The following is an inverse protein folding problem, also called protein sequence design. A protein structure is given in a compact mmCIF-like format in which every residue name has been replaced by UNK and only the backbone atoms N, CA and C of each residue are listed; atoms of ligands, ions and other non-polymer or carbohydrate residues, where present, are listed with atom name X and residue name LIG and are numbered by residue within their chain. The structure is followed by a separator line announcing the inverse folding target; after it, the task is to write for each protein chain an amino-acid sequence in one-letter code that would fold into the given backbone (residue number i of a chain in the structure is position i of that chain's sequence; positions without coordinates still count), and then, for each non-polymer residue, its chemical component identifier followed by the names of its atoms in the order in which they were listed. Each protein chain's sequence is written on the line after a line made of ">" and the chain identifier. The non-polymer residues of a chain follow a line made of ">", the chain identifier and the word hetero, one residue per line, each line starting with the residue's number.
data_IF_856030077336
#
_entry.id   IF_856030077336
#
_cell.length_a   1.000
_cell.length_b   1.000
_cell.length_c   1.000
_cell.angle_alpha   90.00
_cell.angle_beta   90.00
_cell.angle_gamma   90.00
#
_symmetry.space_group_name_H-M   'P 1'
#
loop_
_entity.id
_entity.type
_entity.pdbx_description
1 polymer ?
#
# COMPACT_ATOMS: atom_id res chain seq x y z
N UNK A 1 48.27 25.52 -21.98
CA UNK A 1 47.52 25.46 -21.01
C UNK A 1 46.74 26.75 -20.59
N UNK A 2 45.47 26.37 -20.69
CA UNK A 2 44.14 26.71 -19.72
C UNK A 2 43.20 25.42 -20.29
N UNK A 3 43.31 24.21 -19.55
CA UNK A 3 41.80 23.53 -19.36
C UNK A 3 41.00 23.88 -18.36
N UNK A 4 40.06 24.75 -18.38
CA UNK A 4 38.52 24.54 -17.39
C UNK A 4 37.88 23.31 -18.01
N UNK A 5 38.10 22.63 -17.03
CA UNK A 5 36.88 21.06 -16.99
C UNK A 5 35.40 21.61 -16.44
N UNK A 6 34.72 21.49 -17.67
CA UNK A 6 33.40 21.73 -17.14
C UNK A 6 33.04 20.61 -15.85
N UNK A 7 32.90 21.19 -14.23
CA UNK A 7 32.97 20.35 -13.29
C UNK A 7 31.43 19.78 -13.89
N UNK A 8 30.74 18.26 -13.95
CA UNK A 8 29.25 18.13 -13.80
C UNK A 8 29.11 18.16 -12.06
N UNK A 9 28.00 18.51 -12.19
CA UNK A 9 27.52 18.73 -10.70
C UNK A 9 26.46 18.13 -10.57
N UNK A 10 26.20 17.07 -9.64
CA UNK A 10 24.80 15.92 -9.94
C UNK A 10 24.40 16.53 -8.60
N UNK A 11 22.59 16.65 -8.48
CA UNK A 11 21.94 16.76 -7.84
C UNK A 11 20.79 15.66 -7.02
N UNK A 12 20.70 15.50 -6.19
CA UNK A 12 20.29 14.40 -5.62
C UNK A 12 18.93 15.32 -4.19
N UNK A 13 17.92 14.32 -4.61
CA UNK A 13 16.36 14.57 -3.62
C UNK A 13 15.66 13.64 -3.00
N UNK A 14 15.97 14.01 -1.70
CA UNK A 14 15.18 12.95 -0.56
C UNK A 14 14.17 13.89 -0.52
N UNK A 15 12.94 12.77 -0.30
CA UNK A 15 11.22 12.82 -0.54
C UNK A 15 10.39 12.48 0.43
N UNK A 16 10.47 12.27 1.48
CA UNK A 16 9.49 11.32 2.56
C UNK A 16 8.14 11.91 2.47
N UNK A 17 7.06 11.49 2.48
CA UNK A 17 5.81 11.82 2.24
C UNK A 17 4.74 11.16 4.07
N UNK A 18 6.25 10.17 4.32
CA UNK A 18 5.25 9.53 5.58
C UNK A 18 5.00 11.16 7.15
N UNK A 19 4.17 11.16 7.71
CA UNK A 19 3.80 12.04 8.57
C UNK A 19 4.51 12.47 9.93
N UNK A 20 4.73 11.02 10.19
CA UNK A 20 5.78 10.78 11.59
C UNK A 20 7.28 10.74 11.05
N UNK A 21 7.33 9.90 9.88
CA UNK A 21 8.82 10.16 9.30
C UNK A 21 9.41 11.17 8.98
N UNK A 22 8.44 12.19 8.50
CA UNK A 22 8.98 13.55 7.79
C UNK A 22 9.19 14.08 9.35
N UNK A 23 8.50 14.24 10.14
CA UNK A 23 9.05 14.89 11.40
C UNK A 23 10.10 14.41 12.22
N UNK A 24 10.56 13.04 12.03
CA UNK A 24 11.79 12.98 12.54
C UNK A 24 12.87 12.64 11.22
N UNK A 25 12.91 13.11 9.89
CA UNK A 25 13.95 13.71 9.60
C UNK A 25 13.76 15.19 9.60
N UNK A 26 13.22 15.55 9.50
CA UNK A 26 13.06 17.32 9.58
C UNK A 26 13.72 17.75 11.33
N UNK A 27 13.46 16.62 12.33
CA UNK A 27 14.62 16.88 13.40
C UNK A 27 15.86 17.07 13.38
N UNK A 28 15.96 15.76 12.66
CA UNK A 28 17.48 14.91 12.19
C UNK A 28 18.53 16.10 11.34
N UNK A 29 17.42 16.84 10.17
CA UNK A 29 18.18 17.47 9.07
C UNK A 29 18.43 18.59 10.14
N UNK A 30 17.70 18.83 10.86
CA UNK A 30 17.80 20.52 11.76
C UNK A 30 18.74 20.57 12.78
N UNK A 31 18.75 19.37 13.65
CA UNK A 31 19.57 19.19 14.94
C UNK A 31 21.26 18.79 14.25
N UNK A 32 21.36 18.28 13.48
CA UNK A 32 22.51 16.98 13.29
C UNK A 32 23.41 17.41 11.71
N UNK A 33 22.59 17.54 10.86
CA UNK A 33 23.12 17.90 9.18
C UNK A 33 23.23 19.03 8.74
N UNK A 34 22.37 20.05 9.28
CA UNK A 34 22.51 21.71 8.56
C UNK A 34 23.68 21.87 8.79
N UNK A 35 24.27 21.60 10.10
CA UNK A 35 25.02 22.43 10.54
C UNK A 35 26.70 22.12 10.03
N UNK A 36 26.27 21.00 9.29
CA UNK A 36 28.04 20.13 8.89
C UNK A 36 27.79 20.32 7.34
N UNK A 37 27.25 20.75 6.39
CA UNK A 37 27.88 20.50 4.94
C UNK A 37 26.90 21.52 4.40
N UNK A 38 27.99 22.22 3.96
CA UNK A 38 27.62 23.30 2.39
C UNK A 38 26.93 22.64 1.58
N UNK A 39 26.04 23.54 0.66
CA UNK A 39 24.99 23.20 -0.16
C UNK A 39 23.92 22.10 0.09
N UNK A 40 23.53 22.37 1.32
CA UNK A 40 22.64 21.06 1.34
C UNK A 40 21.19 22.14 2.09
N UNK A 41 20.00 22.01 1.24
CA UNK A 41 19.03 22.63 1.30
C UNK A 41 18.08 21.92 1.82
N UNK A 42 17.22 22.51 2.93
CA UNK A 42 15.91 21.08 3.35
C UNK A 42 14.85 22.19 3.53
N UNK A 43 13.81 21.78 2.94
CA UNK A 43 12.12 22.36 2.94
C UNK A 43 10.85 21.59 4.15
N UNK A 44 10.35 22.49 4.70
CA UNK A 44 9.22 21.66 5.46
C UNK A 44 8.02 22.00 4.13
N UNK A 45 7.08 21.53 3.61
CA UNK A 45 5.92 21.99 3.22
C UNK A 45 4.63 20.69 3.21
N UNK A 46 4.00 20.36 4.45
CA UNK A 46 3.58 19.10 4.43
C UNK A 46 4.28 18.03 4.74
N UNK A 47 5.59 17.86 3.39
CA UNK A 47 6.10 16.45 3.54
C UNK A 47 8.00 17.09 3.54
N UNK A 48 8.76 16.03 3.92
CA UNK A 48 10.34 16.41 4.14
C UNK A 48 10.25 16.27 3.40
N UNK A 49 11.58 17.49 2.74
CA UNK A 49 12.34 17.33 1.25
C UNK A 49 14.05 17.87 1.77
N UNK A 50 14.77 17.49 1.41
CA UNK A 50 16.52 17.61 1.39
C UNK A 50 16.58 17.49 0.22
N UNK A 51 18.14 18.60 -0.74
CA UNK A 51 18.51 18.82 -1.64
C UNK A 51 19.99 18.80 -1.62
N UNK A 52 20.95 17.85 -2.25
CA UNK A 52 22.18 18.45 -1.60
C UNK A 52 22.77 18.24 -3.57
N UNK A 53 23.87 18.91 -3.48
CA UNK A 53 24.72 18.90 -4.83
C UNK A 53 26.00 18.82 -4.90
N UNK A 54 26.58 17.54 -5.27
CA UNK A 54 28.16 17.46 -5.07
C UNK A 54 28.68 17.36 -6.70
N UNK A 55 29.73 16.88 -6.87
CA UNK A 55 30.70 17.28 -8.01
C UNK A 55 30.69 15.34 -8.04
N UNK A 56 30.51 14.77 -7.32
CA UNK A 56 30.45 12.96 -7.27
C UNK A 56 29.27 12.63 -6.82
N UNK A 57 29.16 11.82 -7.43
CA UNK A 57 27.39 11.05 -7.63
C UNK A 57 27.21 9.90 -6.36
N UNK A 58 28.75 8.85 -6.15
CA UNK A 58 28.67 7.99 -5.26
C UNK A 58 28.83 8.63 -3.62
N UNK A 59 29.34 10.34 -3.36
CA UNK A 59 29.50 10.80 -2.12
C UNK A 59 27.60 11.56 -1.80
N UNK A 60 26.50 11.48 -3.15
CA UNK A 60 25.52 12.05 -2.67
C UNK A 60 24.99 10.64 -1.84
N UNK A 61 24.80 9.37 -2.70
CA UNK A 61 24.47 8.38 -2.77
C UNK A 61 24.74 7.71 -1.01
N UNK A 62 25.86 7.90 -0.82
CA UNK A 62 26.54 7.51 0.73
C UNK A 62 26.26 8.86 1.59
N UNK A 63 26.28 9.97 1.82
CA UNK A 63 25.27 10.63 1.89
C UNK A 63 23.96 10.28 2.87
N UNK A 64 23.08 10.27 1.58
CA UNK A 64 21.73 10.26 2.00
C UNK A 64 21.50 8.89 2.45
N UNK A 65 22.53 7.83 2.23
CA UNK A 65 22.10 6.60 3.11
C UNK A 65 22.49 6.40 4.41
N UNK A 66 23.51 7.35 4.68
CA UNK A 66 23.96 7.99 6.14
C UNK A 66 22.90 8.65 7.32
N UNK A 67 22.94 9.91 6.27
CA UNK A 67 21.60 10.25 6.77
C UNK A 67 20.01 9.79 7.07
N UNK A 68 19.54 8.72 6.25
CA UNK A 68 18.10 8.08 6.78
C UNK A 68 18.72 7.04 7.88
N UNK A 69 20.07 6.46 7.84
CA UNK A 69 20.52 5.31 8.42
C UNK A 69 20.07 5.96 10.02
N UNK A 70 20.81 7.24 10.40
CA UNK A 70 21.22 8.06 11.74
C UNK A 70 19.31 8.37 12.11
N UNK A 71 18.77 9.24 11.27
CA UNK A 71 17.42 9.57 11.19
C UNK A 71 16.25 8.45 11.66
N UNK A 72 16.36 7.33 10.98
CA UNK A 72 15.57 6.10 11.42
C UNK A 72 16.05 5.03 12.72
N UNK A 73 17.42 5.86 13.46
CA UNK A 73 17.74 4.52 14.82
C UNK A 73 16.59 5.15 15.47
N UNK A 74 16.48 6.38 16.18
CA UNK A 74 15.52 6.88 17.04
C UNK A 74 14.04 6.24 16.63
N UNK A 75 13.42 6.17 15.31
CA UNK A 75 12.66 6.11 15.48
C UNK A 75 11.76 4.83 15.31
N UNK A 76 12.78 3.74 14.52
CA UNK A 76 12.53 1.91 14.68
C UNK A 76 12.59 1.90 15.88
N UNK A 77 13.76 2.35 17.25
CA UNK A 77 13.46 2.03 18.70
C UNK A 77 12.47 2.45 19.66
N UNK A 78 11.73 3.84 18.74
CA UNK A 78 10.45 3.79 19.71
C UNK A 78 9.28 3.12 19.13
N UNK A 79 9.11 3.11 17.92
CA UNK A 79 7.96 1.77 17.02
C UNK A 79 8.25 0.39 18.20
N UNK A 80 9.66 0.20 18.03
CA UNK A 80 10.33 -1.10 18.75
C UNK A 80 9.46 -1.26 20.12
N UNK A 81 9.74 -0.12 20.76
CA UNK A 81 9.22 -0.18 22.71
C UNK A 81 8.01 0.08 22.86
N UNK A 82 7.04 0.48 21.77
CA UNK A 82 5.70 0.54 21.99
C UNK A 82 5.17 -1.08 21.27
N UNK A 83 5.81 -1.71 20.41
CA UNK A 83 5.41 -2.97 20.15
C UNK A 83 5.76 -3.81 21.61
N UNK A 84 6.94 -3.83 22.59
CA UNK A 84 6.87 -4.50 23.43
C UNK A 84 5.72 -4.58 24.60
N UNK A 85 4.99 -3.21 24.54
CA UNK A 85 4.22 -3.15 25.73
C UNK A 85 2.83 -3.92 25.16
N UNK A 86 2.72 -4.45 23.92
CA UNK A 86 1.72 -5.38 23.96
C UNK A 86 1.84 -6.93 24.05
N UNK A 87 1.12 -7.46 24.90
CA UNK A 87 1.46 -9.04 25.53
C UNK A 87 0.53 -9.48 25.06
N UNK A 88 0.21 -10.36 23.93
CA UNK A 88 -0.36 -11.71 23.93
C UNK A 88 0.38 -12.67 23.94
N UNK A 89 -0.37 -13.55 24.96
CA UNK A 89 0.19 -15.16 24.77
C UNK A 89 0.99 -15.78 23.37
N UNK A 90 1.87 -16.57 23.65
CA UNK A 90 2.73 -17.17 22.96
C UNK A 90 3.49 -16.05 21.95
N UNK A 91 3.09 -14.96 21.99
CA UNK A 91 3.76 -14.28 20.62
C UNK A 91 5.06 -13.44 21.30
N UNK A 92 5.78 -13.27 21.04
CA UNK A 92 6.93 -11.67 21.35
C UNK A 92 6.86 -11.02 20.06
N UNK A 93 5.90 -9.91 20.25
CA UNK A 93 5.70 -8.75 19.14
C UNK A 93 7.64 -7.78 19.47
N UNK A 94 7.91 -8.08 17.72
CA UNK A 94 8.95 -7.41 17.40
C UNK A 94 8.89 -6.16 16.95
N UNK A 95 8.04 -5.69 16.27
CA UNK A 95 7.67 -4.20 15.44
C UNK A 95 6.79 -3.81 14.81
N UNK A 96 6.30 -2.55 14.86
CA UNK A 96 5.22 -2.33 13.58
C UNK A 96 5.90 -2.28 12.58
N UNK A 97 5.09 -3.17 11.57
CA UNK A 97 5.64 -3.49 9.94
C UNK A 97 4.60 -2.72 9.13
N UNK A 98 3.26 -2.34 9.57
CA UNK A 98 2.12 -1.32 8.88
C UNK A 98 1.47 -1.36 9.77
N UNK A 99 0.89 -0.24 9.05
CA UNK A 99 -0.33 1.02 9.43
C UNK A 99 -1.49 0.73 8.24
N UNK A 100 -2.58 -0.02 8.10
CA UNK A 100 -4.08 0.24 7.78
C UNK A 100 -5.15 1.35 8.08
N UNK A 101 -6.23 1.77 7.24
CA UNK A 101 -7.49 2.74 7.40
C UNK A 101 -7.90 1.99 9.32
N UNK A 102 -8.28 0.64 9.26
CA UNK A 102 -8.51 -0.15 10.70
C UNK A 102 -7.34 -0.83 10.77
N UNK A 103 -6.55 -1.31 10.80
CA UNK A 103 -5.28 -2.54 11.79
C UNK A 103 -4.19 -1.90 11.95
N UNK A 104 -3.13 -2.06 12.66
CA UNK A 104 -2.09 -1.60 12.87
C UNK A 104 -1.56 -3.54 12.71
N UNK A 105 0.10 -3.53 11.60
CA UNK A 105 0.40 -4.93 11.88
C UNK A 105 2.02 -4.77 12.04
N UNK A 106 2.00 -6.15 12.86
CA UNK A 106 3.14 -6.09 14.03
C UNK A 106 3.95 -7.43 13.32
N UNK A 107 5.38 -7.40 13.05
CA UNK A 107 6.12 -8.41 13.01
C UNK A 107 6.03 -8.95 14.35
N UNK A 108 6.24 -10.39 14.55
CA UNK A 108 5.97 -11.20 15.80
C UNK A 108 7.00 -12.62 15.64
N UNK A 109 7.43 -12.91 16.59
CA UNK A 109 8.00 -14.25 16.75
C UNK A 109 6.81 -15.11 17.76
N UNK A 110 6.67 -16.32 17.27
CA UNK A 110 5.44 -17.09 17.66
C UNK A 110 6.70 -18.41 18.58
N UNK A 111 6.25 -18.60 20.16
CA UNK A 111 7.28 -19.31 20.66
C UNK A 111 7.02 -20.70 20.48
N UNK A 112 8.00 -21.65 20.14
CA UNK A 112 8.81 -22.62 19.41
C UNK A 112 8.92 -22.77 18.13
N UNK A 113 8.56 -21.55 17.32
CA UNK A 113 8.31 -21.26 15.96
C UNK A 113 9.25 -20.52 15.51
N UNK A 114 10.36 -21.27 14.59
CA UNK A 114 11.98 -20.38 13.92
C UNK A 114 11.13 -19.06 13.09
N UNK A 115 9.89 -19.47 12.11
CA UNK A 115 9.80 -18.41 11.14
C UNK A 115 9.02 -17.40 11.99
N UNK A 116 9.18 -16.09 11.22
CA UNK A 116 8.21 -14.69 12.26
C UNK A 116 6.91 -15.19 11.79
N UNK A 117 6.12 -13.96 12.22
CA UNK A 117 4.64 -14.33 12.01
C UNK A 117 4.22 -12.67 11.60
N UNK A 118 2.77 -12.24 11.35
CA UNK A 118 2.36 -11.06 11.16
C UNK A 118 1.34 -10.82 12.17
N UNK A 119 0.86 -10.22 13.16
CA UNK A 119 -0.07 -10.18 14.14
C UNK A 119 -1.06 -8.56 14.24
N UNK A 120 -1.86 -9.10 13.32
CA UNK A 120 -2.68 -7.85 13.02
C UNK A 120 -3.43 -7.83 14.07
N UNK A 121 -3.67 -6.40 15.01
CA UNK A 121 -4.69 -5.70 15.58
C UNK A 121 -5.33 -4.58 14.51
N UNK A 122 -6.98 -5.31 15.82
CA UNK A 122 -7.72 -3.24 15.13
C UNK A 122 -7.56 -2.79 15.78
N UNK A 123 -7.39 -1.19 15.17
CA UNK A 123 -7.46 0.04 16.11
C UNK A 123 -8.51 0.19 17.05
N UNK A 124 -7.93 0.51 18.20
CA UNK A 124 -8.78 0.44 19.48
C UNK A 124 -10.23 0.93 20.00
N UNK A 125 -11.29 -0.31 20.22
CA UNK A 125 -12.48 0.51 19.67
C UNK A 125 -13.28 1.30 20.64
N UNK A 126 -12.30 2.18 21.46
CA UNK A 126 -12.34 3.39 21.39
C UNK A 126 -12.93 4.45 20.48
N UNK A 127 -12.21 4.62 19.34
CA UNK A 127 -12.39 5.09 18.04
C UNK A 127 -13.48 4.57 17.49
N UNK A 128 -13.96 3.30 17.21
CA UNK A 128 -14.24 2.86 16.38
C UNK A 128 -15.95 2.75 17.06
N UNK A 129 -16.55 3.03 19.09
CA UNK A 129 -17.51 2.65 19.46
C UNK A 129 -18.33 4.51 19.29
N UNK A 130 -17.65 5.46 18.64
CA UNK A 130 -18.37 6.64 18.68
C UNK A 130 -19.41 6.71 17.17
N UNK A 131 -19.16 5.52 16.13
CA UNK A 131 -19.91 5.32 14.47
C UNK A 131 -20.74 4.00 14.56
N UNK A 132 -20.00 3.27 15.59
CA UNK A 132 -20.92 1.72 15.67
C UNK A 132 -21.82 1.72 16.18
N UNK A 133 -21.99 2.34 17.14
CA UNK A 133 -23.04 1.84 18.44
C UNK A 133 -24.68 2.42 17.95
N UNK A 134 -24.59 3.27 16.73
CA UNK A 134 -25.91 3.02 16.48
C UNK A 134 -26.88 2.53 15.70
N UNK A 135 -25.64 1.49 15.04
CA UNK A 135 -26.69 0.23 13.72
C UNK A 135 -26.90 -0.80 14.17
N UNK A 136 -25.48 -1.58 15.34
CA UNK A 136 -25.63 -2.73 16.10
C UNK A 136 -25.97 -2.83 16.95
N UNK A 137 -27.52 -3.30 17.63
CA UNK A 137 -28.03 -3.68 18.43
C UNK A 137 -28.13 -5.08 19.16
N UNK A 138 -26.91 -5.99 18.36
CA UNK A 138 -27.03 -7.48 18.58
C UNK A 138 -26.23 -7.91 18.70
N UNK A 139 -24.32 -7.64 19.11
CA UNK A 139 -23.57 -8.49 19.08
C UNK A 139 -22.55 -7.62 19.42
N UNK A 140 -21.19 -7.75 19.85
CA UNK A 140 -19.89 -7.57 20.16
C UNK A 140 -19.11 -7.40 19.08
N UNK A 141 -18.49 -6.56 19.12
CA UNK A 141 -17.75 -6.02 17.90
C UNK A 141 -16.67 -7.24 17.75
N UNK A 142 -15.94 -7.85 18.57
CA UNK A 142 -15.41 -8.88 18.76
C UNK A 142 -15.69 -10.33 17.89
N UNK A 143 -17.40 -10.57 18.13
CA UNK A 143 -17.93 -12.00 17.91
C UNK A 143 -18.08 -11.32 16.26
N UNK A 144 -18.32 -10.36 15.82
CA UNK A 144 -18.68 -10.01 14.63
C UNK A 144 -17.42 -10.24 13.61
N UNK A 145 -16.40 -9.94 14.17
CA UNK A 145 -14.49 -9.24 13.27
C UNK A 145 -14.36 -10.84 13.41
N UNK A 146 -14.61 -11.70 13.98
CA UNK A 146 -14.40 -13.43 14.99
C UNK A 146 -14.58 -14.38 13.78
N UNK A 147 -16.29 -13.93 13.59
CA UNK A 147 -16.91 -14.71 12.27
C UNK A 147 -16.85 -14.42 10.68
N UNK A 148 -16.26 -13.06 10.79
CA UNK A 148 -15.70 -12.74 9.52
C UNK A 148 -14.69 -13.17 8.97
N UNK A 149 -13.41 -13.53 10.01
CA UNK A 149 -12.41 -14.03 10.07
C UNK A 149 -12.19 -15.61 9.67
N UNK A 150 -13.23 -16.43 10.39
CA UNK A 150 -13.65 -17.35 10.33
C UNK A 150 -14.61 -17.85 8.31
N UNK A 151 -15.06 -17.01 8.24
CA UNK A 151 -15.87 -17.39 6.99
C UNK A 151 -14.69 -17.11 6.07
N UNK A 152 -13.54 -16.79 6.30
CA UNK A 152 -12.81 -16.29 5.07
C UNK A 152 -11.40 -17.60 5.40
N UNK A 153 -11.52 -18.25 6.18
CA UNK A 153 -10.87 -19.42 6.31
C UNK A 153 -9.90 -20.27 5.33
N UNK A 154 -11.46 -20.37 4.92
CA UNK A 154 -10.79 -21.20 3.32
C UNK A 154 -10.68 -20.94 2.24
N UNK A 155 -10.32 -19.66 2.51
CA UNK A 155 -9.53 -19.22 1.29
C UNK A 155 -7.40 -19.13 1.33
N UNK A 156 -7.82 -19.89 2.74
CA UNK A 156 -6.41 -20.31 2.88
C UNK A 156 -5.76 -21.90 1.82
N UNK A 157 -6.30 -22.23 1.00
CA UNK A 157 -6.23 -23.19 -0.10
C UNK A 157 -5.99 -22.04 -1.01
N UNK A 158 -5.77 -21.05 -1.19
CA UNK A 158 -5.56 -20.55 -2.24
C UNK A 158 -3.66 -19.62 -1.99
N UNK A 159 -3.04 -20.22 -2.92
CA UNK A 159 -1.78 -19.80 -2.95
C UNK A 159 -1.64 -18.48 -3.24
N UNK A 160 -2.26 -17.58 -3.39
CA UNK A 160 -2.17 -15.90 -3.98
C UNK A 160 -2.96 -15.32 -2.64
N UNK A 161 -3.55 -15.98 -1.42
CA UNK A 161 -3.72 -15.48 -0.43
C UNK A 161 -3.30 -15.70 0.41
N UNK A 162 -2.93 -14.57 1.30
CA UNK A 162 -1.72 -14.28 2.67
C UNK A 162 -2.82 -15.49 4.00
N UNK A 163 -2.29 -16.38 3.88
CA UNK A 163 -2.97 -17.42 5.06
C UNK A 163 -2.98 -16.90 6.72
N UNK A 164 -3.77 -16.67 7.07
CA UNK A 164 -4.22 -16.80 8.50
C UNK A 164 -4.31 -17.92 9.35
N UNK A 165 -3.24 -18.19 10.13
CA UNK A 165 -2.57 -19.29 10.46
C UNK A 165 -3.48 -19.14 11.73
N UNK A 166 -4.20 -18.08 12.57
CA UNK A 166 -5.00 -18.11 13.94
C UNK A 166 -5.60 -16.76 14.01
N UNK A 167 -6.16 -16.70 14.83
CA UNK A 167 -6.82 -15.35 15.24
C UNK A 167 -7.11 -15.52 16.60
N UNK A 168 -7.73 -14.32 17.62
CA UNK A 168 -7.86 -14.02 19.16
C UNK A 168 -8.28 -13.06 19.09
N UNK A 169 -8.21 -13.21 20.56
CA UNK A 169 -8.65 -11.96 21.24
C UNK A 169 -7.68 -11.21 22.43
N UNK A 170 -7.77 -9.93 22.14
CA UNK A 170 -6.63 -9.21 23.11
C UNK A 170 -7.45 -8.04 23.37
N UNK A 171 -7.17 -7.75 24.22
CA UNK A 171 -7.72 -6.18 25.14
C UNK A 171 -9.13 -5.88 24.30
N UNK A 172 -10.01 -6.51 24.14
CA UNK A 172 -11.36 -6.41 23.64
C UNK A 172 -11.41 -6.45 22.22
N UNK A 173 -10.09 -6.45 21.76
CA UNK A 173 -10.33 -6.60 19.86
C UNK A 173 -9.48 -7.65 19.12
N UNK A 174 -9.93 -7.96 18.38
CA UNK A 174 -9.79 -9.23 17.61
C UNK A 174 -8.01 -9.00 16.96
N UNK A 175 -7.45 -10.24 16.54
CA UNK A 175 -6.10 -10.22 16.25
C UNK A 175 -6.15 -11.04 15.23
N UNK A 176 -5.40 -11.26 14.17
CA UNK A 176 -5.43 -12.35 13.19
C UNK A 176 -3.29 -12.56 13.15
N UNK A 177 -3.54 -13.86 13.26
CA UNK A 177 -1.76 -14.34 13.13
C UNK A 177 -1.82 -14.75 11.72
N UNK A 178 -1.12 -14.42 10.69
CA UNK A 178 -0.81 -14.57 9.55
C UNK A 178 0.65 -14.62 9.11
N UNK A 179 0.62 -15.81 8.14
CA UNK A 179 2.06 -15.53 7.24
C UNK A 179 2.73 -14.29 6.92
N UNK A 180 4.26 -14.53 7.35
CA UNK A 180 4.88 -13.15 6.96
C UNK A 180 5.90 -13.14 5.16
N UNK A 181 5.36 -11.99 4.45
CA UNK A 181 5.73 -11.58 3.22
C UNK A 181 6.62 -10.65 3.25
N UNK A 182 8.04 -11.73 3.21
CA UNK A 182 9.45 -10.70 3.23
C UNK A 182 9.60 -9.90 2.28
N UNK A 183 9.35 -10.05 0.89
CA UNK A 183 9.46 -9.36 0.04
C UNK A 183 8.75 -8.02 -0.39
N UNK A 184 8.25 -7.81 0.75
CA UNK A 184 7.59 -6.17 1.00
C UNK A 184 6.16 -6.12 0.07
N UNK A 185 5.98 -5.15 -0.75
CA UNK A 185 4.76 -5.08 -1.52
C UNK A 185 4.85 -4.89 -3.08
N UNK A 186 4.17 -5.05 -3.69
CA UNK A 186 3.80 -4.48 -5.15
C UNK A 186 4.15 -3.53 -5.56
N UNK A 187 4.02 -2.85 -4.24
CA UNK A 187 4.38 -1.04 -4.50
C UNK A 187 6.26 -0.70 -4.77
N UNK A 188 6.28 -1.72 -4.16
CA UNK A 188 7.80 -0.97 -3.93
C UNK A 188 8.30 -1.52 -5.18
N UNK A 189 8.08 -2.28 -6.12
CA UNK A 189 8.44 -2.84 -7.20
C UNK A 189 8.11 -2.18 -8.55
N UNK A 190 7.18 -0.85 -8.21
CA UNK A 190 6.71 -0.06 -9.20
C UNK A 190 7.68 0.71 -10.14
N UNK A 191 9.15 1.00 -9.84
CA UNK A 191 10.26 1.35 -9.99
C UNK A 191 11.36 0.51 -10.87
N UNK A 192 10.97 -0.41 -10.41
CA UNK A 192 11.88 -1.95 -10.90
C UNK A 192 11.23 -1.99 -12.77
N UNK A 193 12.84 -1.79 -13.18
CA UNK A 193 12.73 -2.21 -15.09
C UNK A 193 12.13 -3.59 -15.06
N UNK A 194 11.87 -4.52 -14.30
CA UNK A 194 11.68 -5.64 -14.68
C UNK A 194 10.36 -5.93 -14.95
N UNK A 195 9.62 -5.47 -15.58
CA UNK A 195 8.37 -5.10 -16.19
C UNK A 195 7.44 -6.71 -16.72
N UNK A 196 8.23 -7.82 -17.03
CA UNK A 196 7.49 -9.27 -17.24
C UNK A 196 7.53 -9.52 -15.79
N UNK A 197 8.74 -9.46 -14.57
CA UNK A 197 8.37 -9.95 -13.20
C UNK A 197 7.33 -8.97 -12.89
N UNK A 198 6.75 -7.72 -12.90
CA UNK A 198 6.01 -6.98 -12.16
C UNK A 198 4.12 -7.58 -12.71
N UNK A 199 4.46 -7.40 -13.81
CA UNK A 199 3.12 -8.31 -14.96
C UNK A 199 3.26 -9.88 -14.32
N UNK A 200 3.90 -10.36 -13.98
CA UNK A 200 3.61 -11.94 -13.55
C UNK A 200 3.21 -12.05 -12.36
N UNK A 201 3.77 -10.51 -11.16
CA UNK A 201 3.39 -11.13 -9.85
C UNK A 201 1.68 -10.26 -9.59
N UNK A 202 1.51 -9.53 -10.46
CA UNK A 202 0.38 -8.74 -10.84
C UNK A 202 -0.87 -9.63 -10.93
N UNK A 203 -0.38 -10.89 -12.37
CA UNK A 203 -1.11 -11.43 -12.55
C UNK A 203 -1.71 -12.54 -11.07
N UNK A 204 -0.11 -13.02 -10.72
CA UNK A 204 -0.70 -14.27 -9.55
C UNK A 204 -1.84 -13.14 -8.64
N UNK A 205 -1.97 -12.25 -7.78
CA UNK A 205 -2.44 -11.32 -7.28
C UNK A 205 -3.72 -11.12 -7.62
N UNK A 206 -4.39 -10.93 -9.12
CA UNK A 206 -5.47 -11.21 -9.60
C UNK A 206 -6.38 -12.56 -9.62
N UNK A 207 -5.33 -13.77 -9.34
CA UNK A 207 -5.88 -14.96 -9.50
C UNK A 207 -6.16 -15.13 -8.48
N UNK A 208 -5.74 -14.70 -6.82
CA UNK A 208 -6.23 -14.78 -5.23
C UNK A 208 -7.54 -14.23 -5.43
N UNK A 209 -7.67 -12.85 -6.12
CA UNK A 209 -8.67 -11.86 -5.80
C UNK A 209 -9.63 -12.25 -6.77
N UNK A 210 -9.96 -13.49 -7.78
CA UNK A 210 -10.76 -13.95 -8.50
C UNK A 210 -11.28 -15.10 -7.41
N UNK A 211 -10.75 -15.37 -6.43
CA UNK A 211 -11.20 -17.00 -5.34
C UNK A 211 -11.71 -15.92 -4.57
N UNK A 212 -11.68 -14.27 -3.89
CA UNK A 212 -12.50 -13.64 -3.25
C UNK A 212 -13.74 -13.04 -3.69
N UNK A 213 -13.42 -12.69 -4.93
CA UNK A 213 -14.60 -12.47 -5.97
C UNK A 213 -15.79 -13.93 -5.91
N UNK A 214 -15.44 -15.29 -6.20
CA UNK A 214 -16.09 -16.12 -6.01
C UNK A 214 -16.30 -16.57 -4.58
N UNK A 215 -16.03 -16.23 -3.40
CA UNK A 215 -16.75 -16.03 -2.37
C UNK A 215 -17.55 -15.07 -1.98
N UNK A 216 -18.26 -14.07 -3.03
CA UNK A 216 -18.96 -13.27 -2.60
C UNK A 216 -18.16 -11.98 -2.20
N UNK A 217 -17.03 -11.85 -2.02
CA UNK A 217 -16.18 -11.09 -1.15
C UNK A 217 -15.91 -9.59 -2.63
N UNK A 218 -16.59 -8.29 -1.92
CA UNK A 218 -15.36 -7.59 -2.91
C UNK A 218 -14.43 -6.69 -1.90
N UNK A 219 -13.40 -6.59 -3.35
CA UNK A 219 -11.93 -6.00 -2.12
C UNK A 219 -11.79 -5.23 -3.45
N UNK A 220 -11.26 -3.74 -3.00
CA UNK A 220 -10.63 -2.86 -3.82
C UNK A 220 -9.01 -3.66 -3.51
N UNK A 221 -8.27 -3.43 -4.89
CA UNK A 221 -7.04 -4.06 -4.73
C UNK A 221 -6.38 -2.72 -4.54
N UNK A 222 -5.27 -2.40 -3.92
CA UNK A 222 -4.00 -1.73 -3.94
C UNK A 222 -2.61 -2.57 -4.10
N UNK A 223 -1.27 -1.95 -5.10
CA UNK A 223 -0.51 -2.72 -5.08
C UNK A 223 0.59 -2.81 -3.92
N UNK A 224 -0.20 -2.23 -2.66
CA UNK A 224 0.28 -2.21 -1.07
C UNK A 224 -0.54 -3.57 -0.33
N UNK A 225 -1.35 -3.81 -1.24
CA UNK A 225 -2.03 -4.94 -0.09
C UNK A 225 -1.60 -6.22 -1.08
N UNK A 226 -0.42 -6.32 -2.22
CA UNK A 226 -0.17 -7.27 -2.41
C UNK A 226 1.02 -7.66 -2.18
N UNK A 227 1.27 -8.55 -1.04
CA UNK A 227 2.62 -8.93 -0.72
C UNK A 227 3.37 -10.38 -1.42
N UNK A 228 4.60 -9.83 -1.11
CA UNK A 228 5.45 -10.77 -2.11
C UNK A 228 6.56 -11.55 -0.96
N UNK A 229 7.14 -12.40 -1.80
CA UNK A 229 8.16 -13.43 -0.88
C UNK A 229 9.09 -12.92 -1.03
N UNK A 230 10.03 -13.57 -0.58
CA UNK A 230 11.68 -13.03 -0.24
C UNK A 230 12.41 -12.87 -1.47
N UNK A 231 11.69 -14.00 -2.49
CA UNK A 231 12.56 -14.28 -3.81
C UNK A 231 11.74 -13.58 -4.79
N UNK A 232 10.93 -12.75 -4.59
CA UNK A 232 9.95 -12.00 -5.73
C UNK A 232 9.53 -12.83 -6.95
N UNK A 233 8.95 -14.28 -5.81
CA UNK A 233 8.34 -14.65 -7.08
C UNK A 233 7.11 -15.13 -7.26
N UNK A 234 6.57 -15.06 -6.15
CA UNK A 234 5.12 -15.19 -5.40
C UNK A 234 4.42 -13.92 -4.78
N UNK A 235 3.43 -13.43 -5.44
CA UNK A 235 2.42 -12.23 -4.81
C UNK A 235 0.99 -13.35 -4.00
N UNK A 236 0.76 -12.35 -2.91
CA UNK A 236 -0.50 -13.16 -2.69
C UNK A 236 -1.38 -11.36 -2.05
N UNK A 237 -2.33 -11.75 -1.99
CA UNK A 237 -3.39 -10.60 -1.52
C UNK A 237 -3.19 -10.85 -0.22
N UNK A 238 -3.10 -9.65 0.63
CA UNK A 238 -3.34 -9.21 1.89
C UNK A 238 -4.51 -8.59 1.92
N UNK A 239 -4.66 -8.67 3.34
CA UNK A 239 -6.19 -7.86 3.52
C UNK A 239 -7.54 -8.40 2.79
N UNK A 240 -7.38 -9.56 2.33
CA UNK A 240 -8.92 -10.57 2.09
C UNK A 240 -10.00 -10.57 2.87
N UNK A 241 -9.54 -10.55 4.06
CA UNK A 241 -10.43 -10.26 5.16
C UNK A 241 -11.39 -9.45 5.20
N UNK A 242 -10.78 -7.95 4.98
CA UNK A 242 -11.23 -6.23 5.49
C UNK A 242 -12.98 -6.61 4.87
N UNK A 243 -13.76 -7.17 5.93
CA UNK A 243 -14.51 -6.34 6.02
C UNK A 243 -15.18 -5.73 5.63
N UNK A 244 -16.44 -5.25 4.93
CA UNK A 244 -17.60 -4.12 4.18
C UNK A 244 -17.68 -3.36 5.98
N UNK A 245 -16.65 -2.55 5.95
CA UNK A 245 -16.40 -1.25 7.16
C UNK A 245 -17.03 -0.35 6.28
N UNK A 246 -17.11 -0.33 5.00
CA UNK A 246 -17.50 0.84 4.44
C UNK A 246 -19.66 1.26 4.57
N UNK A 247 -19.75 0.11 4.95
CA UNK A 247 -21.21 0.31 6.00
C UNK A 247 -20.99 0.76 6.72
N UNK A 248 -19.62 1.35 7.79
CA UNK A 248 -19.37 1.20 8.62
C UNK A 248 -18.47 2.18 9.23
N UNK A 249 -17.68 2.71 8.12
CA UNK A 249 -16.88 3.81 7.75
C UNK A 249 -17.28 5.14 6.87
N UNK A 250 -16.81 6.00 7.06
CA UNK A 250 -16.78 7.26 6.10
C UNK A 250 -16.31 7.11 5.24
N UNK A 251 -16.26 7.22 3.56
CA UNK A 251 -15.21 7.48 3.04
C UNK A 251 -14.69 8.18 2.92
N UNK A 252 -14.18 9.10 3.71
CA UNK A 252 -13.24 10.04 4.32
C UNK A 252 -12.27 9.16 5.13
N UNK A 253 -11.61 8.32 5.82
CA UNK A 253 -11.27 7.41 6.43
C UNK A 253 -10.48 6.79 5.79
N UNK A 254 -10.84 6.01 4.49
CA UNK A 254 -9.94 5.53 3.31
C UNK A 254 -8.90 6.54 2.83
N UNK A 255 -7.56 6.54 3.28
CA UNK A 255 -6.48 7.97 3.15
C UNK A 255 -6.79 7.90 1.65
N UNK A 256 -6.19 9.65 1.11
CA UNK A 256 -6.23 10.07 0.35
C UNK A 256 -6.51 9.60 -0.98
N UNK A 257 -5.00 8.19 -1.18
CA UNK A 257 -5.03 7.07 -2.00
C UNK A 257 -6.08 6.10 -2.30
N UNK A 258 -7.34 5.63 -1.65
CA UNK A 258 -8.01 5.32 -1.82
C UNK A 258 -9.27 5.48 -2.75
N UNK A 259 -9.46 7.40 -2.77
CA UNK A 259 -10.49 7.89 -3.47
C UNK A 259 -9.51 7.98 -4.73
N UNK A 260 -8.36 7.81 -4.84
CA UNK A 260 -7.85 7.29 -6.82
C UNK A 260 -8.34 6.51 -7.43
N UNK A 261 -8.59 5.52 -6.77
CA UNK A 261 -9.24 4.11 -7.27
C UNK A 261 -10.16 4.07 -7.85
N UNK A 262 -10.82 4.93 -6.92
CA UNK A 262 -12.75 4.57 -6.97
C UNK A 262 -13.09 4.87 -8.19
N UNK A 263 -14.21 3.93 -8.66
CA UNK A 263 -15.20 4.27 -9.93
C UNK A 263 -16.12 5.27 -10.09
N UNK A 264 -16.33 5.91 -10.97
CA UNK A 264 -17.17 6.55 -11.27
C UNK A 264 -18.47 6.48 -10.79
N UNK A 265 -19.26 5.15 -10.89
CA UNK A 265 -20.38 5.25 -10.52
C UNK A 265 -20.20 4.92 -8.95
N UNK A 266 -19.02 4.69 -8.18
CA UNK A 266 -18.64 4.55 -6.62
C UNK A 266 -18.81 6.21 -6.18
N UNK A 267 -18.54 7.32 -7.11
CA UNK A 267 -18.76 9.14 -6.65
C UNK A 267 -20.15 9.12 -6.31
N UNK A 268 -20.89 8.71 -7.02
CA UNK A 268 -22.28 8.88 -7.09
C UNK A 268 -23.14 7.98 -6.15
N UNK A 269 -22.43 7.36 -4.96
CA UNK A 269 -23.47 6.24 -3.88
C UNK A 269 -23.76 5.31 -4.05
N UNK A 270 -23.30 4.86 -5.36
CA UNK A 270 -23.34 2.98 -6.08
C UNK A 270 -22.31 2.68 -5.04
N UNK A 271 -22.97 1.06 -4.14
CA UNK A 271 -21.88 0.40 -3.47
C UNK A 271 -20.81 0.13 -4.26
N UNK A 272 -20.10 -0.41 -4.02
CA UNK A 272 -18.83 -1.05 -4.36
C UNK A 272 -19.02 -2.53 -5.13
N UNK A 273 -18.41 -3.21 -5.99
CA UNK A 273 -19.40 -4.15 -6.74
C UNK A 273 -18.31 -4.84 -7.66
N UNK A 274 -18.27 -6.26 -8.22
CA UNK A 274 -17.14 -6.59 -9.07
C UNK A 274 -16.18 -5.74 -10.37
N UNK A 275 -17.38 -4.78 -10.90
CA UNK A 275 -17.08 -4.29 -12.02
C UNK A 275 -16.48 -2.63 -11.66
N UNK A 276 -16.58 -2.56 -10.28
CA UNK A 276 -15.63 -1.09 -9.88
C UNK A 276 -14.72 -1.77 -9.14
N UNK A 277 -14.57 -2.83 -8.88
CA UNK A 277 -13.39 -3.10 -8.84
C UNK A 277 -12.10 -3.36 -9.79
N UNK A 278 -13.11 -4.30 -11.07
CA UNK A 278 -12.00 -4.24 -11.91
C UNK A 278 -11.52 -2.36 -12.73
N UNK A 279 -12.15 -1.57 -12.12
CA UNK A 279 -11.61 -0.38 -12.67
C UNK A 279 -10.49 -0.22 -11.32
N UNK A 280 -10.76 -0.15 -10.06
CA UNK A 280 -9.17 -0.34 -9.48
C UNK A 280 -8.24 -1.09 -10.07
N UNK A 281 -8.21 -2.22 -10.67
CA UNK A 281 -7.38 -3.28 -11.16
C UNK A 281 -6.56 -2.08 -12.36
N UNK A 282 -7.56 -2.01 -13.21
CA UNK A 282 -7.04 -0.94 -14.22
C UNK A 282 -6.13 0.21 -14.17
N UNK A 283 -6.56 1.02 -12.61
CA UNK A 283 -5.55 2.13 -11.86
C UNK A 283 -4.24 1.36 -11.52
N UNK A 284 -4.90 0.23 -10.94
CA UNK A 284 -3.34 -0.36 -10.42
C UNK A 284 -2.18 -1.05 -11.39
N UNK A 285 -2.87 -1.31 -12.57
CA UNK A 285 -1.83 -1.85 -13.53
C UNK A 285 -1.20 -1.21 -14.27
N UNK A 286 -2.04 0.17 -14.12
CA UNK A 286 -1.28 1.36 -14.86
C UNK A 286 0.10 2.04 -13.99
N UNK A 287 -0.63 1.97 -12.63
CA UNK A 287 0.49 2.75 -11.88
C UNK A 287 1.72 1.74 -11.55
N UNK A 288 1.49 0.34 -11.73
CA UNK A 288 2.50 -0.40 -11.67
C UNK A 288 3.65 -0.27 -13.14
N UNK A 289 3.13 -0.04 -14.12
CA UNK A 289 3.66 -0.26 -15.34
C UNK A 289 4.23 1.20 -15.38
N UNK A 290 3.77 1.98 -15.26
CA UNK A 290 4.26 3.85 -15.80
C UNK A 290 5.00 4.34 -14.62
N UNK A 291 4.80 3.93 -13.09
CA UNK A 291 5.33 4.46 -11.95
C UNK A 291 5.26 6.07 -11.49
N UNK A 292 4.09 6.45 -12.10
CA UNK A 292 3.90 7.46 -12.05
C UNK A 292 2.68 7.58 -10.53
N UNK A 293 3.37 8.66 -9.93
CA UNK A 293 2.15 9.26 -8.77
C UNK A 293 1.21 9.50 -9.65
N UNK A 294 0.05 9.28 -10.33
CA UNK A 294 -1.06 9.63 -10.48
C UNK A 294 -1.73 10.45 -10.19
N UNK A 295 -1.76 11.92 -9.70
CA UNK A 295 -3.09 12.46 -9.37
C UNK A 295 -2.70 13.60 -9.70
N UNK A 296 -1.14 14.63 -9.62
CA UNK A 296 -1.20 16.11 -10.07
C UNK A 296 -1.45 16.50 -11.31
N UNK A 297 -1.10 15.42 -12.26
CA UNK A 297 -1.58 15.98 -13.62
C UNK A 297 -2.65 15.14 -14.11
N UNK A 298 -3.29 14.53 -13.88
CA UNK A 298 -4.71 13.51 -14.28
C UNK A 298 -6.03 14.48 -13.79
N UNK A 299 -6.05 15.67 -13.10
CA UNK A 299 -6.97 16.23 -12.62
C UNK A 299 -7.89 16.95 -14.20
N UNK A 300 -8.71 16.37 -14.24
CA UNK A 300 -9.87 16.47 -14.16
C UNK A 300 -11.20 15.45 -14.09
N UNK A 301 -11.15 15.49 -12.17
CA UNK A 301 -12.28 14.47 -11.43
C UNK A 301 -13.76 15.41 -11.66
N UNK A 302 -14.13 15.61 -12.69
CA UNK A 302 -16.22 16.02 -12.37
C UNK A 302 -16.52 15.18 -13.89
N UNK A 303 -17.20 14.81 -13.65
CA UNK A 303 -18.13 14.59 -14.69
C UNK A 303 -17.84 15.38 -16.12
N UNK A 304 -17.83 16.25 -16.73
CA UNK A 304 -17.12 17.51 -17.35
C UNK A 304 -16.41 17.17 -18.29
N UNK A 305 -15.46 16.15 -18.55
CA UNK A 305 -14.74 16.44 -19.18
C UNK A 305 -14.00 14.56 -19.65
N UNK A 306 -15.00 13.75 -19.90
CA UNK A 306 -14.37 12.42 -19.94
C UNK A 306 -13.31 12.15 -21.42
N UNK A 307 -13.67 13.21 -22.68
CA UNK A 307 -12.69 12.86 -23.72
C UNK A 307 -11.51 13.37 -23.43
N UNK A 308 -11.02 14.45 -22.06
CA UNK A 308 -9.80 14.82 -21.46
C UNK A 308 -9.14 13.31 -20.70
N UNK A 309 -9.66 12.71 -20.29
CA UNK A 309 -9.23 11.84 -19.12
C UNK A 309 -8.68 10.68 -19.99
N UNK A 310 -9.62 10.26 -21.58
CA UNK A 310 -9.31 9.54 -22.18
C UNK A 310 -7.72 9.75 -23.11
N UNK A 311 -7.66 11.22 -23.21
CA UNK A 311 -6.25 11.72 -23.89
C UNK A 311 -5.23 11.68 -22.88
N UNK A 312 -5.17 11.80 -21.76
CA UNK A 312 -4.23 11.59 -20.85
C UNK A 312 -4.04 10.11 -20.37
N UNK A 313 -4.89 9.15 -20.48
CA UNK A 313 -4.65 7.88 -20.77
C UNK A 313 -4.24 7.50 -21.77
N UNK A 314 -4.22 8.21 -22.82
CA UNK A 314 -3.46 7.45 -24.16
C UNK A 314 -1.95 7.97 -24.60
N UNK A 315 -1.92 9.39 -23.55
CA UNK A 315 -0.63 9.95 -23.54
C UNK A 315 0.02 8.61 -22.39
N UNK A 316 -0.14 8.78 -21.23
CA UNK A 316 0.51 7.90 -19.98
C UNK A 316 0.70 6.10 -20.45
N UNK A 317 -0.19 5.85 -21.53
CA UNK A 317 0.11 4.52 -21.97
C UNK A 317 1.07 4.21 -23.68
N UNK A 318 1.38 5.47 -23.73
CA UNK A 318 1.86 5.71 -25.38
C UNK A 318 2.96 4.59 -25.31
N UNK A 319 3.39 4.63 -24.09
CA UNK A 319 5.05 3.48 -23.86
C UNK A 319 4.87 2.33 -23.65
N UNK A 320 3.59 1.86 -23.76
CA UNK A 320 3.42 0.62 -22.96
C UNK A 320 3.25 -0.38 -23.96
N UNK A 321 3.20 -1.63 -24.07
CA UNK A 321 3.14 -2.86 -24.59
C UNK A 321 1.66 -2.90 -25.18
N UNK A 322 1.27 -2.58 -26.44
CA UNK A 322 0.10 -2.87 -26.94
C UNK A 322 -0.90 -3.59 -26.07
N UNK A 323 -0.46 -4.77 -25.47
CA UNK A 323 -1.45 -5.76 -24.80
C UNK A 323 -1.75 -4.88 -23.43
N UNK A 324 -1.11 -4.50 -22.93
CA UNK A 324 -1.68 -3.42 -21.81
C UNK A 324 -2.11 -2.49 -21.58
N UNK A 325 -1.75 -1.59 -22.86
CA UNK A 325 -2.41 -0.39 -23.44
C UNK A 325 -4.19 -0.69 -23.32
N UNK A 326 -4.08 -1.91 -23.68
CA UNK A 326 -5.59 -2.36 -24.36
C UNK A 326 -6.49 -3.16 -23.03
N UNK A 327 -5.76 -3.38 -22.48
CA UNK A 327 -6.48 -4.01 -20.66
C UNK A 327 -6.49 -3.00 -20.29
N UNK A 328 -5.33 -1.98 -19.93
CA UNK A 328 -5.86 -0.91 -18.88
C UNK A 328 -7.04 0.00 -19.60
N UNK A 329 -6.72 0.68 -20.83
CA UNK A 329 -7.91 0.86 -21.50
C UNK A 329 -9.65 0.36 -21.03
N UNK A 330 -9.25 -0.76 -21.08
CA UNK A 330 -10.81 -1.77 -20.62
C UNK A 330 -11.35 -1.65 -19.65
N UNK A 331 -10.24 -1.75 -18.84
CA UNK A 331 -10.41 -1.66 -17.08
C UNK A 331 -11.16 -0.38 -16.90
N UNK A 332 -10.58 1.15 -17.36
CA UNK A 332 -10.76 2.48 -16.79
C UNK A 332 -12.43 2.81 -18.15
N UNK A 333 -12.72 1.94 -18.51
CA UNK A 333 -13.78 2.39 -19.19
C UNK A 333 -14.99 2.95 -18.33
N UNK A 334 -15.33 4.07 -18.53
CA UNK A 334 -16.25 5.11 -17.88
C UNK A 334 -17.57 4.09 -17.32
N UNK A 335 -18.28 3.44 -18.32
CA UNK A 335 -19.50 2.44 -18.30
C UNK A 335 -18.97 1.44 -17.42
N UNK A 336 -19.43 0.97 -16.42
CA UNK A 336 -18.86 -0.65 -15.97
C UNK A 336 -19.30 -1.88 -16.88
N UNK A 337 -20.11 -1.73 -17.93
CA UNK A 337 -20.30 -3.00 -18.65
C UNK A 337 -19.64 -3.26 -19.79
N UNK A 338 -18.89 -2.05 -19.68
CA UNK A 338 -17.68 -2.24 -20.75
C UNK A 338 -16.91 -2.69 -20.35
N UNK A 339 -16.42 -2.77 -19.31
CA UNK A 339 -15.29 -3.52 -18.32
C UNK A 339 -14.85 -5.16 -18.45
N UNK A 340 -13.41 -5.47 -18.76
CA UNK A 340 -13.52 -7.36 -18.96
C UNK A 340 -13.82 -7.85 -17.54
N UNK A 341 -14.14 -8.83 -18.01
CA UNK A 341 -13.64 -10.01 -16.87
C UNK A 341 -12.96 -9.94 -15.90
N UNK A 342 -12.46 -10.82 -14.92
CA UNK A 342 -10.88 -10.94 -14.14
C UNK A 342 -9.96 -11.65 -14.86
N UNK A 343 -11.34 -13.07 -15.45
CA UNK A 343 -10.39 -13.91 -16.09
C UNK A 343 -10.07 -13.56 -17.36
N UNK A 344 -10.99 -13.13 -18.35
CA UNK A 344 -9.92 -11.71 -19.08
C UNK A 344 -8.79 -11.29 -19.08
N UNK A 345 -8.62 -10.62 -18.37
CA UNK A 345 -7.25 -9.85 -17.48
C UNK A 345 -6.17 -10.80 -17.22
N UNK A 346 -6.57 -12.09 -16.35
CA UNK A 346 -5.71 -12.72 -16.14
C UNK A 346 -5.19 -13.86 -17.30
N UNK A 347 -5.83 -14.06 -18.15
CA UNK A 347 -5.44 -14.36 -19.73
C UNK A 347 -4.55 -13.59 -20.53
N UNK A 348 -4.70 -12.78 -20.64
CA UNK A 348 -4.14 -11.50 -21.53
C UNK A 348 -2.69 -11.28 -20.51
N UNK A 349 -2.21 -10.77 -19.43
CA UNK A 349 -1.36 -10.69 -18.68
C UNK A 349 0.02 -11.77 -18.87
#
# INVERSE_FOLDING_TARGET
>A
LRTEYQKKRFLMHLICFDEELSKVFEKQATEQFLNIFENTQVYFLNHFRMYKEDDNLEILEDFFKDFCEQALQPYFLKEYQEAQQIKIEGYKIIGKIGQGTSRIAYLAMKDGFKEPVVIKLFEEESKLKKKFYKRTKQAPLTEVFSKKIENMLDLNECEHIVRINNYGIYENTVFTEEEFMEGGSLEDMKYSSDEEKKVSLFRQALIGLKKVHEKGAIKNLTLRNILLNKELTKAKINDADLIDLHDYFPKFLSGLEFYFFEAPENETGKPQDIKSNIYAIGWCLLRLLTSHYTYPDILIRSQDNQEKFYENLSELTEYLKPKHQKIIKKCLSYNPNDRPSIDYIISEL
#
